data_IF_417908278876
#
_entry.id   IF_417908278876
#
_cell.length_a   1.000
_cell.length_b   1.000
_cell.length_c   1.000
_cell.angle_alpha   90.00
_cell.angle_beta   90.00
_cell.angle_gamma   90.00
#
_symmetry.space_group_name_H-M   'P 1'
#
loop_
_entity.id
_entity.type
_entity.pdbx_description
1 polymer ?
#
# COMPACT_ATOMS: atom_id res chain seq x y z
N UNK A 1 -13.21 11.78 4.25
CA UNK A 1 -12.38 13.14 4.54
C UNK A 1 -10.80 12.87 4.46
N UNK A 2 -10.16 12.73 3.14
CA UNK A 2 -9.07 13.15 3.30
C UNK A 2 -8.36 14.23 4.06
N UNK A 3 -6.70 14.06 4.41
CA UNK A 3 -6.18 14.88 5.03
C UNK A 3 -5.06 15.07 4.53
N UNK A 4 -4.67 16.19 3.78
CA UNK A 4 -2.87 16.14 3.28
C UNK A 4 -1.95 15.67 4.45
N UNK A 5 -1.21 15.02 4.51
CA UNK A 5 0.21 14.70 5.12
C UNK A 5 1.51 14.97 4.88
N UNK A 6 2.39 15.75 5.68
CA UNK A 6 3.71 15.68 5.44
C UNK A 6 4.86 15.38 6.41
N UNK A 7 5.91 14.33 5.45
CA UNK A 7 6.74 13.99 6.98
C UNK A 7 7.42 14.61 7.42
N UNK A 8 7.12 14.35 8.68
CA UNK A 8 8.26 15.17 9.33
C UNK A 8 9.56 15.05 10.51
N UNK A 9 9.42 13.47 10.50
CA UNK A 9 11.11 13.11 11.03
C UNK A 9 10.57 11.52 10.68
N UNK A 10 11.77 10.92 10.38
CA UNK A 10 12.10 9.74 9.91
C UNK A 10 13.42 9.06 10.19
N UNK A 11 13.23 7.51 11.00
CA UNK A 11 14.45 6.85 11.22
C UNK A 11 14.14 5.40 11.01
N UNK A 12 14.55 5.03 9.71
CA UNK A 12 13.99 3.99 9.10
C UNK A 12 14.90 2.97 8.70
N UNK A 13 15.37 1.58 8.38
CA UNK A 13 16.21 0.80 7.99
C UNK A 13 15.67 -0.55 7.55
N UNK A 14 15.62 -1.27 6.77
CA UNK A 14 15.31 -2.41 6.06
C UNK A 14 16.95 -2.85 5.48
N UNK A 15 17.41 -3.67 5.96
CA UNK A 15 18.94 -4.16 5.81
C UNK A 15 18.74 -4.64 4.26
N UNK A 16 19.64 -4.58 3.61
CA UNK A 16 19.91 -4.80 1.69
C UNK A 16 18.99 -6.78 1.79
N UNK A 17 19.54 -7.55 2.75
CA UNK A 17 19.29 -8.68 2.92
C UNK A 17 17.61 -9.09 2.90
N UNK A 18 16.94 -8.34 3.25
CA UNK A 18 15.51 -8.08 3.80
C UNK A 18 14.89 -7.91 2.21
N UNK A 19 15.59 -7.07 1.48
CA UNK A 19 14.80 -6.01 0.53
C UNK A 19 13.66 -7.02 -0.52
N UNK A 20 14.10 -8.08 -0.98
CA UNK A 20 13.73 -9.23 -1.51
C UNK A 20 12.44 -9.70 -1.08
N UNK A 21 12.57 -10.04 0.22
CA UNK A 21 11.27 -10.53 0.96
C UNK A 21 10.37 -9.34 1.47
N UNK A 22 10.52 -8.10 1.84
CA UNK A 22 9.85 -6.99 1.35
C UNK A 22 9.50 -6.71 0.07
N UNK A 23 10.16 -6.61 -0.85
CA UNK A 23 9.51 -6.95 -2.32
C UNK A 23 8.53 -7.93 -2.58
N UNK A 24 8.58 -8.72 -2.33
CA UNK A 24 7.61 -9.99 -2.54
C UNK A 24 6.23 -9.71 -1.83
N UNK A 25 6.46 -9.14 -0.56
CA UNK A 25 5.23 -8.98 0.43
C UNK A 25 4.44 -7.57 -0.84
N UNK A 26 4.91 -6.80 -0.98
CA UNK A 26 4.14 -5.71 -1.92
C UNK A 26 4.10 -6.01 -2.86
N UNK A 27 4.57 -6.81 -3.85
CA UNK A 27 4.04 -7.82 -5.02
C UNK A 27 3.11 -8.30 -4.70
N UNK A 28 2.09 -8.69 -3.47
CA UNK A 28 1.28 -9.67 -2.63
C UNK A 28 0.31 -8.96 -2.58
N UNK A 29 0.59 -7.97 -1.84
CA UNK A 29 -0.33 -6.68 -1.54
C UNK A 29 -1.40 -6.49 -2.90
N UNK A 30 -0.24 -5.88 -3.61
CA UNK A 30 -0.35 -5.49 -5.13
C UNK A 30 -1.81 -6.17 -5.89
N UNK A 31 -1.13 -7.53 -5.98
CA UNK A 31 -1.99 -8.90 -6.82
C UNK A 31 -3.15 -8.82 -5.94
N UNK A 32 -3.61 -9.18 -4.56
CA UNK A 32 -4.33 -8.98 -3.43
C UNK A 32 -5.52 -7.83 -4.25
N UNK A 33 -4.82 -6.50 -4.21
CA UNK A 33 -5.53 -5.13 -4.80
C UNK A 33 -6.53 -5.69 -5.73
N UNK A 34 -5.67 -6.01 -7.38
CA UNK A 34 -5.88 -6.40 -8.47
C UNK A 34 -7.15 -6.76 -8.85
N UNK A 35 -7.26 -8.55 -7.78
CA UNK A 35 -8.45 -9.21 -7.56
C UNK A 35 -9.41 -9.10 -7.34
N UNK A 36 -9.63 -8.01 -5.82
CA UNK A 36 -10.42 -7.56 -5.29
C UNK A 36 -11.36 -6.68 -6.05
N UNK A 37 -10.90 -5.57 -6.50
CA UNK A 37 -11.00 -4.08 -7.46
C UNK A 37 -12.01 -5.13 -8.70
N UNK A 38 -12.11 -6.30 -9.04
CA UNK A 38 -12.12 -7.06 -10.21
C UNK A 38 -13.91 -7.87 -9.91
N UNK A 39 -14.15 -7.96 -8.82
CA UNK A 39 -15.67 -8.69 -8.34
C UNK A 39 -16.40 -7.35 -8.29
N UNK A 40 -16.07 -6.22 -7.60
CA UNK A 40 -17.13 -5.32 -7.45
C UNK A 40 -18.12 -4.46 -8.93
N UNK A 41 -17.05 -5.13 -10.44
CA UNK A 41 -17.79 -4.17 -11.44
C UNK A 41 -18.99 -5.55 -12.10
N UNK A 42 -19.26 -6.50 -11.18
CA UNK A 42 -20.13 -7.71 -11.47
C UNK A 42 -21.06 -8.06 -10.67
N UNK A 43 -22.11 -7.17 -10.06
CA UNK A 43 -22.36 -7.73 -8.98
C UNK A 43 -23.69 -6.11 -9.12
N UNK A 44 -24.10 -5.79 -10.32
CA UNK A 44 -25.74 -4.98 -10.34
C UNK A 44 -26.09 -5.27 -11.75
N UNK A 45 -26.69 -6.39 -11.98
CA UNK A 45 -27.69 -6.89 -12.55
C UNK A 45 -28.62 -7.91 -12.30
N UNK A 46 -29.24 -7.80 -11.42
CA UNK A 46 -30.10 -8.80 -11.22
C UNK A 46 -31.74 -7.70 -11.20
N UNK A 47 -32.01 -7.28 -12.04
CA UNK A 47 -33.98 -7.37 -11.96
C UNK A 47 -34.66 -6.35 -13.49
N UNK A 48 -34.57 -7.33 -14.19
CA UNK A 48 -35.28 -6.73 -15.19
C UNK A 48 -35.82 -8.32 -15.95
N UNK A 49 -37.77 -8.85 -15.79
CA UNK A 49 -37.96 -9.80 -16.46
C UNK A 49 -38.31 -8.72 -17.92
N UNK A 50 -37.73 -9.68 -19.27
CA UNK A 50 -38.39 -9.43 -20.69
C UNK A 50 -38.16 -10.47 -21.28
N UNK A 51 -39.18 -10.51 -21.71
CA UNK A 51 -40.03 -12.20 -22.85
C UNK A 51 -38.93 -12.21 -23.85
N UNK A 52 -38.99 -13.14 -24.43
CA UNK A 52 -38.39 -13.67 -25.54
C UNK A 52 -38.00 -12.60 -26.74
N UNK A 53 -36.54 -13.56 -26.75
CA UNK A 53 -36.12 -12.97 -27.93
C UNK A 53 -34.83 -14.46 -28.51
N UNK A 54 -35.09 -15.33 -29.20
CA UNK A 54 -34.52 -16.17 -30.19
C UNK A 54 -33.80 -15.53 -31.28
N UNK A 55 -32.55 -15.82 -30.70
CA UNK A 55 -31.06 -15.40 -31.98
C UNK A 55 -29.89 -16.09 -31.14
N UNK A 56 -29.82 -16.90 -31.94
CA UNK A 56 -28.41 -17.78 -32.12
C UNK A 56 -27.43 -16.79 -32.54
N UNK A 57 -26.18 -16.39 -31.47
CA UNK A 57 -25.14 -15.63 -31.75
C UNK A 57 -24.01 -16.29 -30.88
N UNK A 58 -23.35 -17.28 -32.06
CA UNK A 58 -21.90 -17.83 -31.41
C UNK A 58 -20.32 -16.59 -31.19
N UNK A 59 -20.47 -17.03 -30.31
CA UNK A 59 -18.24 -16.30 -30.32
C UNK A 59 -18.60 -15.10 -29.25
N UNK A 60 -18.72 -15.18 -27.85
CA UNK A 60 -17.43 -14.57 -27.12
C UNK A 60 -16.62 -15.37 -27.02
N UNK A 61 -15.47 -14.87 -27.61
CA UNK A 61 -14.20 -14.61 -27.36
C UNK A 61 -13.52 -13.87 -26.37
N UNK A 62 -13.24 -15.11 -25.67
CA UNK A 62 -12.36 -14.94 -24.58
C UNK A 62 -11.32 -13.73 -24.81
N UNK A 63 -11.32 -12.82 -24.35
CA UNK A 63 -10.31 -11.57 -24.10
C UNK A 63 -10.27 -11.79 -22.57
N UNK A 64 -10.18 -12.56 -21.72
CA UNK A 64 -9.44 -12.73 -20.73
C UNK A 64 -7.93 -12.23 -21.19
N UNK A 65 -7.41 -10.98 -21.77
CA UNK A 65 -5.80 -10.62 -21.68
C UNK A 65 -5.42 -10.70 -20.44
N UNK A 66 -4.95 -11.78 -20.22
CA UNK A 66 -4.52 -12.26 -18.64
C UNK A 66 -3.21 -11.13 -18.81
N UNK A 67 -3.45 -9.92 -18.05
CA UNK A 67 -2.14 -8.85 -17.51
C UNK A 67 -1.42 -10.12 -16.84
N UNK A 68 -0.06 -10.76 -17.53
CA UNK A 68 1.37 -11.17 -16.94
C UNK A 68 1.34 -10.48 -15.53
N UNK A 69 1.00 -10.86 -14.53
CA UNK A 69 1.54 -10.01 -12.99
C UNK A 69 2.95 -9.96 -13.02
N UNK A 70 3.55 -8.73 -13.52
CA UNK A 70 5.29 -8.69 -13.69
C UNK A 70 5.46 -8.23 -11.95
N UNK A 71 5.93 -8.85 -11.78
CA UNK A 71 6.86 -9.02 -10.35
C UNK A 71 8.08 -7.46 -10.78
N UNK A 72 7.46 -6.74 -9.77
CA UNK A 72 8.21 -5.37 -9.65
C UNK A 72 9.62 -5.46 -9.14
N UNK A 73 10.70 -4.56 -9.02
CA UNK A 73 11.67 -4.65 -8.28
C UNK A 73 11.40 -3.67 -7.18
N UNK A 74 11.89 -3.64 -5.96
CA UNK A 74 11.08 -3.02 -4.92
C UNK A 74 11.08 -1.48 -4.62
N UNK A 75 12.14 -0.28 -5.78
CA UNK A 75 11.53 0.85 -5.72
C UNK A 75 10.41 0.81 -5.93
N UNK A 76 9.88 0.30 -7.23
CA UNK A 76 8.61 -0.61 -7.99
C UNK A 76 7.19 -0.56 -6.72
N UNK A 77 7.85 -1.44 -6.21
CA UNK A 77 6.80 -2.68 -5.40
C UNK A 77 6.49 -1.73 -4.43
N UNK A 78 7.39 -1.07 -3.95
CA UNK A 78 6.69 -0.24 -2.40
C UNK A 78 6.25 1.20 -2.96
N UNK A 79 6.75 1.75 -3.85
CA UNK A 79 5.83 3.36 -4.83
C UNK A 79 4.61 2.28 -4.44
N UNK A 80 4.39 1.59 -5.12
CA UNK A 80 2.79 1.19 -5.79
C UNK A 80 1.97 0.80 -4.66
N UNK A 81 2.76 0.27 -3.46
CA UNK A 81 1.88 0.21 -1.65
C UNK A 81 2.01 1.67 -1.51
N UNK A 82 2.59 3.00 -2.40
CA UNK A 82 2.29 4.30 -1.89
C UNK A 82 3.46 4.88 -0.95
N UNK A 83 4.16 3.74 -0.75
CA UNK A 83 5.57 4.57 0.06
C UNK A 83 6.70 4.80 -1.06
N UNK A 84 7.41 5.94 -1.00
CA UNK A 84 8.92 6.09 -1.77
C UNK A 84 9.41 5.62 -0.98
N UNK A 85 11.13 4.34 -1.38
CA UNK A 85 11.90 4.44 -0.61
C UNK A 85 13.40 4.93 -0.82
N UNK A 86 14.14 4.99 -0.08
CA UNK A 86 15.93 5.63 -0.97
C UNK A 86 16.35 4.63 -0.16
N UNK A 87 17.50 4.20 -0.62
CA UNK A 87 18.30 3.28 -0.79
C UNK A 87 19.79 4.23 -0.54
N UNK A 88 20.68 3.16 0.32
CA UNK A 88 22.26 3.60 0.11
C UNK A 88 22.91 2.72 -0.95
N UNK A 89 23.91 3.28 -0.53
CA UNK A 89 25.19 2.88 -1.33
C UNK A 89 25.16 0.87 -1.31
N UNK A 90 24.53 0.39 0.06
CA UNK A 90 25.18 -0.80 0.14
C UNK A 90 23.48 -1.85 -0.26
N UNK A 91 22.86 -0.76 -0.77
CA UNK A 91 21.62 -1.61 -0.70
C UNK A 91 20.75 -1.61 0.38
N UNK A 92 20.78 -1.21 1.35
CA UNK A 92 19.04 -0.89 2.46
C UNK A 92 18.96 0.46 2.16
N UNK A 93 17.86 0.14 2.55
CA UNK A 93 16.68 1.11 2.70
C UNK A 93 16.68 1.77 3.35
N UNK A 94 17.04 3.24 3.90
CA UNK A 94 16.93 3.75 5.05
C UNK A 94 15.96 4.96 5.63
N UNK A 95 14.99 5.33 4.31
CA UNK A 95 13.84 5.98 4.97
C UNK A 95 12.57 5.73 3.30
N UNK A 96 11.60 5.71 3.95
CA UNK A 96 10.46 5.90 3.28
C UNK A 96 9.47 6.85 3.40
N UNK A 97 8.96 7.46 2.18
CA UNK A 97 8.22 8.82 2.69
C UNK A 97 6.75 8.39 1.06
N UNK A 98 5.80 9.18 2.32
CA UNK A 98 4.22 9.51 1.12
C UNK A 98 4.22 10.64 0.71
N UNK A 99 3.63 10.87 -0.40
CA UNK A 99 3.54 12.06 -1.08
C UNK A 99 1.74 12.73 -0.77
N UNK A 100 1.20 11.55 -0.77
CA UNK A 100 -0.57 11.20 -0.54
C UNK A 100 -1.13 11.52 0.90
N UNK A 101 -2.77 11.37 0.91
CA UNK A 101 -3.26 11.75 1.37
C UNK A 101 -3.34 10.37 2.60
N UNK A 102 -3.93 10.57 3.56
CA UNK A 102 -3.64 9.67 4.88
C UNK A 102 -4.43 8.54 4.17
N UNK A 103 -4.33 7.02 3.72
CA UNK A 103 -5.08 5.82 3.98
C UNK A 103 -4.77 4.73 4.60
N UNK A 104 -6.14 4.14 5.48
CA UNK A 104 -5.75 3.09 6.02
C UNK A 104 -4.68 1.86 5.44
N UNK A 105 -4.74 1.47 4.12
CA UNK A 105 -4.26 0.70 3.29
C UNK A 105 -2.65 1.32 3.80
N UNK A 106 -2.67 2.06 3.73
CA UNK A 106 -0.65 2.62 3.66
C UNK A 106 -0.27 1.73 5.28
N UNK A 107 -0.76 1.80 6.50
CA UNK A 107 -0.39 1.54 7.72
C UNK A 107 -0.61 -0.04 7.60
N UNK A 108 -1.66 -0.59 6.78
CA UNK A 108 -1.28 -2.19 6.55
C UNK A 108 0.02 -2.65 5.71
N UNK A 109 0.82 -2.11 4.62
CA UNK A 109 2.01 -2.32 4.32
C UNK A 109 3.05 -2.14 5.71
N UNK A 110 3.08 -0.91 5.99
CA UNK A 110 3.87 -1.05 7.05
C UNK A 110 3.84 -1.94 8.28
N UNK A 111 2.67 -2.23 8.77
CA UNK A 111 2.31 -3.44 9.24
C UNK A 111 2.80 -4.80 8.88
N UNK A 112 2.67 -4.83 7.74
CA UNK A 112 3.51 -6.56 6.75
C UNK A 112 4.66 -6.24 6.96
N UNK A 113 5.36 -4.88 6.51
CA UNK A 113 7.04 -5.09 6.51
C UNK A 113 7.62 -5.04 7.41
N UNK A 114 7.07 -4.84 9.04
CA UNK A 114 7.37 -4.56 10.46
C UNK A 114 8.59 -5.54 10.77
N UNK A 115 8.04 -6.73 10.56
CA UNK A 115 9.30 -8.24 10.68
C UNK A 115 11.26 -7.61 10.38
N UNK A 116 11.20 -6.98 8.95
CA UNK A 116 11.99 -6.63 8.43
C UNK A 116 12.43 -5.51 8.47
N UNK A 117 12.01 -4.97 9.18
CA UNK A 117 12.79 -2.89 9.54
C UNK A 117 13.36 -3.51 10.98
N UNK A 118 14.35 -2.75 11.25
CA UNK A 118 14.97 -2.53 12.36
C UNK A 118 14.35 -1.99 13.64
N UNK A 119 14.33 -2.51 14.60
CA UNK A 119 13.63 -2.18 15.90
C UNK A 119 14.29 -0.44 16.10
N UNK A 120 12.89 0.33 16.60
CA UNK A 120 13.66 1.36 16.87
C UNK A 120 13.66 2.21 15.37
N UNK A 121 13.12 1.58 14.29
CA UNK A 121 12.82 2.34 13.63
C UNK A 121 11.29 3.18 13.56
N UNK A 122 11.22 4.12 13.17
CA UNK A 122 9.96 5.33 13.01
C UNK A 122 9.59 5.95 12.05
N UNK A 123 8.52 6.08 11.90
CA UNK A 123 7.99 7.32 10.66
C UNK A 123 6.75 8.43 11.32
N UNK A 124 7.39 9.64 11.28
CA UNK A 124 6.31 10.95 11.97
C UNK A 124 5.64 11.40 10.65
N UNK A 125 4.72 11.23 10.50
CA UNK A 125 3.67 12.39 9.45
C UNK A 125 3.19 13.71 10.27
N UNK A 126 2.69 14.37 9.84
CA UNK A 126 1.98 15.77 10.28
C UNK A 126 0.86 15.91 9.02
N UNK A 127 -0.52 16.10 9.81
CA UNK A 127 -1.67 16.35 8.93
C UNK A 127 -1.98 18.31 9.08
N UNK A 128 -2.62 18.16 7.80
CA UNK A 128 -3.11 19.82 8.18
C UNK A 128 -3.41 20.39 9.47
N UNK A 129 -4.36 19.25 10.32
CA UNK A 129 -4.68 19.83 11.04
C UNK A 129 -3.67 20.25 12.61
N UNK A 130 -2.18 19.60 12.07
CA UNK A 130 -1.78 19.82 13.21
C UNK A 130 -1.38 17.94 14.00
N UNK A 131 -1.96 17.38 14.05
CA UNK A 131 -2.30 16.13 14.39
C UNK A 131 -0.89 15.72 14.11
N UNK A 132 -0.19 14.90 15.09
CA UNK A 132 1.25 14.32 14.26
C UNK A 132 0.77 12.75 14.76
N UNK A 133 1.25 11.83 13.54
CA UNK A 133 0.84 10.71 13.84
C UNK A 133 2.20 9.70 13.47
N UNK A 134 2.85 8.79 14.52
CA UNK A 134 4.25 8.62 14.93
C UNK A 134 4.07 6.69 15.07
N UNK A 135 4.46 6.52 13.60
CA UNK A 135 4.43 4.67 13.58
C UNK A 135 5.65 4.09 13.88
N UNK A 136 6.06 3.11 15.22
CA UNK A 136 7.25 2.84 15.33
C UNK A 136 7.36 1.05 15.15
N UNK A 137 8.10 0.84 14.53
CA UNK A 137 8.92 -0.41 14.37
C UNK A 137 9.55 -1.09 15.82
N UNK A 138 9.26 -1.87 16.49
CA UNK A 138 9.84 -2.50 17.64
C UNK A 138 9.26 -3.80 17.57
N UNK A 139 10.42 -5.08 17.60
CA UNK A 139 10.79 -6.13 17.61
C UNK A 139 9.46 -7.06 16.46
N UNK A 140 9.57 -6.44 15.22
CA UNK A 140 8.62 -6.92 14.18
C UNK A 140 7.30 -6.42 14.09
N UNK A 141 7.17 -5.87 15.15
CA UNK A 141 5.77 -5.06 14.99
C UNK A 141 5.25 -3.98 14.53
N UNK A 142 4.51 -3.27 14.30
CA UNK A 142 4.22 -1.70 13.94
C UNK A 142 3.23 -1.39 15.29
N UNK A 143 3.78 0.08 15.90
CA UNK A 143 2.26 0.39 16.83
C UNK A 143 2.55 1.78 16.70
N UNK A 144 1.38 2.50 17.04
CA UNK A 144 1.34 3.76 16.93
C UNK A 144 1.15 4.33 18.10
N UNK A 145 2.05 4.89 18.27
CA UNK A 145 2.70 5.98 19.58
C UNK A 145 1.68 7.37 20.29
N UNK A 146 1.60 7.74 19.21
CA UNK A 146 0.44 8.97 19.33
C UNK A 146 -0.18 9.84 18.48
N UNK A 147 -1.14 10.72 18.43
CA UNK A 147 -2.01 11.56 17.61
C UNK A 147 -2.19 12.81 18.69
N UNK A 148 -0.93 13.23 18.54
CA UNK A 148 -0.53 14.61 19.37
C UNK A 148 -0.80 15.77 18.70
N UNK A 149 -2.11 16.52 18.57
CA UNK A 149 -2.83 18.21 18.07
C UNK A 149 -1.78 19.13 18.78
N UNK A 150 -0.69 19.92 18.08
CA UNK A 150 -0.29 20.67 19.18
C UNK A 150 -1.02 21.99 18.83
N UNK A 151 -1.48 22.68 20.24
CA UNK A 151 -2.34 23.22 20.62
C UNK A 151 -1.82 24.80 20.18
N UNK A 152 -2.09 25.51 19.14
CA UNK A 152 -2.09 26.68 18.19
C UNK A 152 -2.61 27.48 19.28
N UNK A 153 -1.43 27.96 20.23
CA UNK A 153 -2.10 29.08 20.84
C UNK A 153 -1.48 30.78 20.21
#
# INVERSE_FOLDING_TARGET
>A
MSYSMECRDIKFLIKSKNIGRVTDICNEIRREKSESSFYDEYFESEDSESEDCDSESEDYLDSKEYLEFKELDFEKAIDDCGWRATLNKNGDCISISTFFEYSTEYVDTLSEIAPYVESGSFIEMQGENGTIWRWIFDGGKLSLKYAETKAIW
#
